data_IF_992109261753
#
_entry.id   IF_992109261753
#
_cell.length_a   1.000
_cell.length_b   1.000
_cell.length_c   1.000
_cell.angle_alpha   90.00
_cell.angle_beta   90.00
_cell.angle_gamma   90.00
#
_symmetry.space_group_name_H-M   'P 1'
#
loop_
_entity.id
_entity.type
_entity.pdbx_description
1 polymer ?
#
# COMPACT_ATOMS: atom_id res chain seq x y z
N UNK A 1 -17.77 -30.06 -4.31
CA UNK A 1 -18.69 -30.11 -5.15
C UNK A 1 -19.29 -28.73 -5.13
N UNK A 2 -19.77 -28.19 -3.92
CA UNK A 2 -20.38 -26.80 -3.63
C UNK A 2 -19.81 -25.36 -4.23
N UNK A 3 -18.13 -25.57 -4.41
CA UNK A 3 -17.00 -24.36 -4.52
C UNK A 3 -17.49 -24.25 -6.24
N UNK A 4 -17.10 -25.52 -7.21
CA UNK A 4 -17.42 -25.44 -8.54
C UNK A 4 -18.72 -24.84 -9.06
N UNK A 5 -19.86 -24.96 -8.34
CA UNK A 5 -21.10 -24.73 -8.96
C UNK A 5 -20.78 -23.01 -8.62
N UNK A 6 -20.50 -22.49 -7.08
CA UNK A 6 -20.56 -20.58 -6.96
C UNK A 6 -19.72 -20.50 -7.95
N UNK A 7 -18.58 -20.99 -8.64
CA UNK A 7 -17.56 -20.48 -9.33
C UNK A 7 -17.90 -20.67 -10.70
N UNK A 8 -18.54 -21.40 -10.99
CA UNK A 8 -19.88 -21.62 -12.21
C UNK A 8 -21.18 -20.45 -12.30
N UNK A 9 -21.36 -20.03 -11.01
CA UNK A 9 -22.45 -19.21 -10.88
C UNK A 9 -21.70 -17.28 -11.31
N UNK A 10 -20.90 -17.84 -10.55
CA UNK A 10 -20.40 -16.18 -10.50
C UNK A 10 -19.52 -15.75 -12.09
N UNK A 11 -19.03 -16.91 -12.36
CA UNK A 11 -19.01 -16.33 -13.98
C UNK A 11 -20.04 -16.14 -14.74
N UNK A 12 -20.74 -16.66 -14.78
CA UNK A 12 -21.76 -16.56 -15.48
C UNK A 12 -22.76 -15.31 -15.04
N UNK A 13 -22.73 -14.85 -14.03
CA UNK A 13 -22.97 -13.54 -13.34
C UNK A 13 -21.99 -12.39 -13.98
N UNK A 14 -21.21 -12.39 -14.14
CA UNK A 14 -20.47 -11.32 -14.36
C UNK A 14 -20.24 -11.23 -16.22
N UNK A 15 -20.35 -12.44 -17.15
CA UNK A 15 -20.73 -11.99 -17.96
C UNK A 15 -22.02 -11.71 -18.41
N UNK A 16 -23.38 -11.50 -17.40
CA UNK A 16 -24.39 -10.74 -17.29
C UNK A 16 -24.59 -9.14 -17.06
N UNK A 17 -23.23 -9.06 -16.39
CA UNK A 17 -23.21 -7.61 -16.03
C UNK A 17 -22.41 -7.02 -16.74
N UNK A 18 -21.61 -7.82 -17.85
CA UNK A 18 -20.90 -7.42 -19.28
C UNK A 18 -22.07 -6.87 -20.09
N UNK A 19 -23.06 -7.77 -20.09
CA UNK A 19 -24.04 -7.68 -21.52
C UNK A 19 -24.56 -5.99 -21.61
N UNK A 20 -24.83 -6.12 -23.05
CA UNK A 20 -25.31 -4.85 -23.36
C UNK A 20 -26.82 -4.77 -23.49
N UNK A 21 -28.01 -5.53 -23.08
CA UNK A 21 -29.33 -6.08 -22.46
C UNK A 21 -29.02 -5.47 -21.09
N UNK A 22 -30.00 -4.33 -21.03
CA UNK A 22 -30.20 -4.23 -19.51
C UNK A 22 -30.68 -4.57 -18.41
N UNK A 23 -31.76 -5.73 -19.04
CA UNK A 23 -32.29 -6.63 -17.68
C UNK A 23 -31.46 -7.16 -17.54
N UNK A 24 -30.80 -7.67 -18.68
CA UNK A 24 -29.75 -8.79 -17.97
C UNK A 24 -28.03 -7.91 -17.04
N UNK A 25 -28.11 -7.38 -17.27
CA UNK A 25 -26.92 -6.54 -16.40
C UNK A 25 -27.51 -6.25 -15.36
N UNK A 26 -28.75 -5.35 -15.19
CA UNK A 26 -29.44 -5.24 -13.57
C UNK A 26 -29.54 -7.10 -13.02
N UNK A 27 -29.74 -8.03 -13.21
CA UNK A 27 -30.08 -9.38 -13.31
C UNK A 27 -28.53 -9.88 -12.38
N UNK A 28 -27.66 -9.13 -13.26
CA UNK A 28 -26.33 -10.12 -13.15
C UNK A 28 -25.85 -9.01 -11.55
N UNK A 29 -26.11 -7.53 -11.73
CA UNK A 29 -25.48 -6.81 -10.58
C UNK A 29 -26.57 -6.65 -8.96
N UNK A 30 -27.53 -7.49 -9.44
CA UNK A 30 -28.50 -7.23 -7.93
C UNK A 30 -27.97 -9.51 -7.48
N UNK A 31 -27.19 -10.05 -8.41
CA UNK A 31 -26.62 -11.32 -7.72
C UNK A 31 -25.22 -10.78 -7.19
N UNK A 32 -24.88 -9.97 -8.01
CA UNK A 32 -23.12 -9.73 -7.30
C UNK A 32 -23.66 -8.99 -5.94
N UNK A 33 -24.38 -7.95 -5.69
CA UNK A 33 -24.68 -7.29 -4.80
C UNK A 33 -25.00 -7.85 -3.88
N UNK A 34 -25.65 -9.40 -3.77
CA UNK A 34 -26.22 -10.29 -2.89
C UNK A 34 -25.39 -11.45 -2.61
N UNK A 35 -24.44 -11.29 -3.20
CA UNK A 35 -23.33 -12.20 -2.84
C UNK A 35 -22.70 -12.36 -1.74
N UNK A 36 -22.82 -13.34 -1.09
CA UNK A 36 -22.76 -13.94 0.90
C UNK A 36 -21.09 -14.25 1.05
N UNK A 37 -20.37 -14.60 2.31
CA UNK A 37 -19.59 -14.76 2.80
C UNK A 37 -18.89 -15.37 1.49
N UNK A 38 -19.63 -16.77 1.58
CA UNK A 38 -18.83 -17.95 0.92
C UNK A 38 -18.17 -17.54 -0.62
N UNK A 39 -18.24 -15.98 -0.94
CA UNK A 39 -17.91 -15.44 -1.72
C UNK A 39 -16.08 -15.17 -2.01
N UNK A 40 -15.63 -14.92 -0.81
CA UNK A 40 -14.35 -14.60 -0.55
C UNK A 40 -13.39 -15.87 -0.89
N UNK A 41 -13.90 -17.21 -0.50
CA UNK A 41 -13.44 -18.59 -1.01
C UNK A 41 -13.45 -18.50 -2.18
N UNK A 42 -15.05 -18.00 -2.86
CA UNK A 42 -15.02 -18.82 -4.34
C UNK A 42 -14.35 -17.68 -4.84
N UNK A 43 -14.25 -16.34 -5.20
CA UNK A 43 -13.31 -15.69 -6.22
C UNK A 43 -11.81 -16.15 -5.94
N UNK A 44 -11.37 -16.40 -4.81
CA UNK A 44 -9.94 -16.59 -4.29
C UNK A 44 -9.67 -18.09 -5.62
N UNK A 45 -10.39 -18.83 -5.36
CA UNK A 45 -10.47 -19.49 -6.73
C UNK A 45 -10.66 -20.02 -7.71
N UNK A 46 -11.00 -18.42 -7.97
CA UNK A 46 -11.51 -17.83 -9.27
C UNK A 46 -9.99 -17.24 -9.59
N UNK A 47 -9.48 -16.78 -9.11
CA UNK A 47 -8.00 -15.45 -8.84
C UNK A 47 -6.99 -16.62 -9.43
N UNK A 48 -6.74 -17.60 -8.17
CA UNK A 48 -6.35 -18.89 -8.93
C UNK A 48 -6.88 -20.27 -9.99
N UNK A 49 -7.20 -19.77 -10.44
CA UNK A 49 -8.19 -20.67 -11.67
C UNK A 49 -7.16 -20.04 -13.07
N UNK A 50 -7.37 -20.94 -13.97
CA UNK A 50 -7.25 -20.86 -15.75
C UNK A 50 -8.50 -19.65 -16.00
N UNK A 51 -9.13 -18.82 -15.46
CA UNK A 51 -10.45 -18.32 -15.74
C UNK A 51 -9.81 -16.76 -16.62
N UNK A 52 -11.16 -16.47 -17.34
CA UNK A 52 -10.84 -15.06 -18.19
C UNK A 52 -10.34 -14.31 -16.89
N UNK A 53 -9.78 -13.05 -17.43
CA UNK A 53 -8.91 -11.88 -16.79
C UNK A 53 -10.20 -10.76 -16.52
N UNK A 54 -11.31 -10.77 -17.04
CA UNK A 54 -12.90 -10.09 -16.77
C UNK A 54 -13.31 -10.42 -15.54
N UNK A 55 -13.27 -11.86 -15.56
CA UNK A 55 -14.15 -12.57 -14.49
C UNK A 55 -13.12 -12.45 -13.49
N UNK A 56 -11.89 -12.34 -13.03
CA UNK A 56 -10.72 -12.10 -11.90
C UNK A 56 -10.81 -11.15 -11.69
N UNK A 57 -11.14 -9.94 -12.66
CA UNK A 57 -11.04 -8.78 -12.20
C UNK A 57 -12.54 -8.08 -11.34
N UNK A 58 -13.63 -8.61 -11.54
CA UNK A 58 -14.53 -8.49 -10.85
C UNK A 58 -14.69 -9.62 -9.68
N UNK A 59 -14.01 -10.92 -9.58
CA UNK A 59 -13.83 -11.46 -8.06
C UNK A 59 -13.03 -10.37 -7.60
N UNK A 60 -11.81 -9.62 -8.15
CA UNK A 60 -10.98 -8.39 -6.91
C UNK A 60 -12.04 -7.63 -6.97
N UNK A 61 -12.98 -6.95 -7.43
CA UNK A 61 -14.30 -6.05 -7.05
C UNK A 61 -14.80 -6.56 -5.89
N UNK A 62 -15.45 -7.94 -6.42
CA UNK A 62 -16.55 -8.14 -4.93
C UNK A 62 -15.44 -8.41 -3.68
N UNK A 63 -13.94 -9.18 -3.97
CA UNK A 63 -13.83 -8.67 -2.94
C UNK A 63 -13.41 -7.17 -2.16
N UNK A 64 -13.26 -6.58 -2.73
CA UNK A 64 -12.94 -5.38 -2.54
C UNK A 64 -13.76 -4.48 -1.85
N UNK A 65 -15.57 -4.59 -2.29
CA UNK A 65 -16.52 -4.43 -1.68
C UNK A 65 -16.98 -4.89 -0.61
N UNK A 66 -16.59 -6.54 -0.24
CA UNK A 66 -16.90 -6.98 0.78
C UNK A 66 -16.02 -6.10 2.26
N UNK A 67 -14.57 -6.35 1.58
CA UNK A 67 -13.70 -5.69 2.40
C UNK A 67 -13.78 -4.57 2.89
N UNK A 68 -14.50 -3.83 1.87
CA UNK A 68 -14.87 -2.09 2.26
C UNK A 68 -16.51 -2.39 3.55
N UNK A 69 -16.92 -3.27 3.25
CA UNK A 69 -18.31 -3.24 3.82
C UNK A 69 -17.50 -4.16 4.99
N UNK A 70 -17.21 -4.31 5.57
CA UNK A 70 -16.99 -5.15 6.30
C UNK A 70 -16.01 -4.11 7.43
N UNK A 71 -14.74 -3.22 6.13
CA UNK A 71 -14.40 -2.19 6.93
C UNK A 71 -15.53 -1.15 7.65
N UNK A 72 -16.98 -1.08 6.79
CA UNK A 72 -17.97 0.04 7.52
C UNK A 72 -18.12 -0.93 8.57
N UNK A 73 -18.23 -1.94 8.68
CA UNK A 73 -19.23 -2.73 9.95
C UNK A 73 -18.19 -2.96 11.04
N UNK A 74 -16.68 -2.73 10.88
CA UNK A 74 -15.63 -2.99 11.63
C UNK A 74 -15.74 -1.14 12.30
N UNK A 75 -15.63 -0.49 11.38
CA UNK A 75 -15.24 1.16 11.91
C UNK A 75 -16.47 1.46 12.62
N UNK A 76 -17.45 1.43 12.19
CA UNK A 76 -19.01 1.54 13.19
C UNK A 76 -18.91 0.71 14.59
N UNK A 77 -17.72 0.23 14.73
CA UNK A 77 -17.96 -0.65 15.96
C UNK A 77 -16.56 -0.12 16.55
N UNK A 78 -15.86 0.95 16.72
CA UNK A 78 -14.67 1.21 17.00
C UNK A 78 -14.90 1.24 18.55
N UNK A 79 -15.91 1.03 19.46
CA UNK A 79 -16.10 0.29 20.73
C UNK A 79 -16.14 -1.11 20.81
N UNK A 80 -16.07 -2.13 19.53
CA UNK A 80 -16.00 -3.46 19.93
C UNK A 80 -14.37 -3.73 19.55
N UNK A 81 -13.49 -2.88 19.04
CA UNK A 81 -12.31 -3.26 18.81
C UNK A 81 -11.58 -3.64 19.75
N UNK A 82 -11.79 -4.08 20.92
CA UNK A 82 -11.09 -5.02 22.04
C UNK A 82 -9.70 -6.03 21.69
N UNK A 83 -10.16 -6.51 20.33
CA UNK A 83 -8.75 -7.27 19.30
C UNK A 83 -7.85 -6.17 19.12
N UNK A 84 -6.62 -6.61 19.38
CA UNK A 84 -5.33 -5.47 18.46
C UNK A 84 -5.51 -5.42 17.19
N UNK A 85 -5.29 -4.54 16.47
CA UNK A 85 -4.56 -4.02 15.06
C UNK A 85 -3.64 -5.41 14.65
N UNK A 86 -2.89 -5.56 15.67
CA UNK A 86 -1.78 -7.41 15.70
C UNK A 86 -2.69 -8.33 14.96
N UNK A 87 -4.23 -8.80 15.71
CA UNK A 87 -5.22 -9.84 15.66
C UNK A 87 -5.81 -9.87 14.26
N UNK A 88 -6.70 -8.72 13.90
CA UNK A 88 -6.72 -8.80 12.29
C UNK A 88 -5.87 -8.90 11.44
N UNK A 89 -4.58 -8.02 11.63
CA UNK A 89 -3.81 -8.41 10.57
C UNK A 89 -3.21 -9.95 10.40
N UNK A 90 -2.84 -10.58 11.62
CA UNK A 90 -2.44 -12.11 12.07
C UNK A 90 -3.50 -12.59 11.49
N UNK A 91 -5.01 -12.34 11.52
CA UNK A 91 -5.99 -13.01 10.79
C UNK A 91 -6.23 -13.09 9.18
N UNK A 92 -5.64 -11.89 8.83
CA UNK A 92 -5.61 -11.68 7.40
C UNK A 92 -4.38 -12.34 6.89
N UNK A 93 -2.98 -12.25 7.17
CA UNK A 93 -2.44 -13.26 6.99
C UNK A 93 -2.06 -14.49 7.29
N UNK A 94 -2.83 -15.24 8.31
CA UNK A 94 -3.16 -16.64 8.67
C UNK A 94 -4.45 -17.21 7.63
N UNK A 95 -4.85 -16.07 6.52
CA UNK A 95 -5.57 -16.45 5.62
C UNK A 95 -4.38 -17.72 4.49
N UNK A 96 -3.85 -18.16 5.47
CA UNK A 96 -2.58 -19.12 4.23
C UNK A 96 -3.54 -19.86 3.42
N UNK A 97 -3.22 -19.19 1.94
CA UNK A 97 -4.14 -20.59 1.08
C UNK A 97 -2.65 -21.50 0.99
N UNK A 98 -3.28 -22.26 2.44
CA UNK A 98 -2.26 -23.84 2.14
C UNK A 98 -2.12 -24.39 1.07
N UNK A 99 -0.86 -24.76 0.03
CA UNK A 99 -0.80 -24.93 -1.06
C UNK A 99 -0.98 -26.04 -1.01
N UNK A 100 -2.41 -25.94 -2.13
CA UNK A 100 -3.46 -27.47 -2.48
C UNK A 100 -1.88 -28.06 -2.70
N UNK A 101 -1.72 -29.80 -2.50
CA UNK A 101 -0.29 -30.52 -3.00
C UNK A 101 -0.03 -30.71 -4.15
N UNK A 102 -1.37 -30.17 -5.49
CA UNK A 102 -1.16 -30.28 -6.71
C UNK A 102 -1.09 -29.20 -7.54
N UNK A 103 -0.67 -27.96 -7.50
CA UNK A 103 -0.26 -27.11 -8.28
C UNK A 103 1.52 -26.60 -8.14
N UNK A 104 2.29 -27.50 -8.68
CA UNK A 104 3.63 -27.10 -8.56
C UNK A 104 4.31 -25.67 -9.71
N UNK A 105 3.59 -24.77 -10.10
CA UNK A 105 3.85 -23.72 -10.62
C UNK A 105 3.19 -22.43 -10.63
N UNK A 106 2.56 -22.11 -9.87
CA UNK A 106 1.93 -21.21 -9.34
C UNK A 106 1.94 -20.08 -8.04
N UNK A 107 3.13 -19.26 -7.64
CA UNK A 107 3.47 -18.71 -6.37
C UNK A 107 2.37 -18.58 -5.82
N UNK A 108 1.30 -18.88 -5.16
CA UNK A 108 0.06 -18.55 -4.56
C UNK A 108 0.43 -18.36 -2.83
N UNK A 109 1.54 -18.78 -2.57
CA UNK A 109 1.67 -18.49 -1.43
C UNK A 109 1.70 -16.94 -0.61
N UNK A 110 1.78 -16.09 -1.82
CA UNK A 110 1.92 -14.58 -1.61
C UNK A 110 0.63 -13.53 -1.92
N UNK A 111 -0.34 -14.42 -2.07
CA UNK A 111 -1.90 -13.93 -2.19
C UNK A 111 -2.13 -12.90 -0.93
N UNK A 112 -2.45 -13.50 -0.08
CA UNK A 112 -2.79 -13.30 1.34
C UNK A 112 -2.10 -12.23 1.75
N UNK A 113 -0.62 -11.85 1.74
CA UNK A 113 0.24 -10.90 1.98
C UNK A 113 -0.34 -9.72 0.92
N UNK A 114 -0.54 -9.95 -0.35
CA UNK A 114 -1.01 -8.53 -1.27
C UNK A 114 -2.63 -8.37 -0.66
N UNK A 115 -3.29 -9.22 -0.45
CA UNK A 115 -4.38 -8.59 -0.33
C UNK A 115 -4.49 -8.29 1.20
N UNK A 116 -3.61 -8.41 1.93
CA UNK A 116 -3.37 -7.61 3.52
C UNK A 116 -2.68 -6.40 3.12
N UNK A 117 -2.16 -6.11 2.25
CA UNK A 117 -1.25 -4.83 1.44
C UNK A 117 -2.41 -3.82 1.03
N UNK A 118 -3.11 -4.46 0.45
CA UNK A 118 -4.37 -3.75 -0.95
C UNK A 118 -5.36 -3.06 0.87
N UNK A 119 -5.66 -3.77 1.43
CA UNK A 119 -6.79 -3.94 2.59
C UNK A 119 -5.66 -2.26 3.63
N UNK A 120 -4.49 -2.89 3.92
CA UNK A 120 -4.05 -2.00 4.64
C UNK A 120 -3.76 -0.83 4.39
N UNK A 121 -3.50 -0.41 2.80
CA UNK A 121 -3.50 0.58 2.19
C UNK A 121 -4.26 1.45 2.11
N UNK A 122 -5.84 1.08 1.74
CA UNK A 122 -7.43 1.22 1.64
C UNK A 122 -7.45 1.88 3.00
N UNK A 123 -7.14 1.03 4.62
CA UNK A 123 -7.76 1.69 5.86
C UNK A 123 -6.59 2.96 5.69
N UNK A 124 -5.59 3.21 5.13
CA UNK A 124 -4.78 4.56 5.55
C UNK A 124 -5.13 5.56 4.69
N UNK A 125 -5.52 5.52 3.57
CA UNK A 125 -6.44 6.41 2.73
C UNK A 125 -7.80 6.86 3.15
N UNK A 126 -8.53 6.38 4.07
CA UNK A 126 -9.44 6.28 4.50
C UNK A 126 -9.68 6.80 5.49
N UNK A 127 -8.72 6.90 6.56
CA UNK A 127 -8.55 7.31 7.74
C UNK A 127 -7.77 9.06 7.51
N UNK A 128 -7.61 9.18 6.25
CA UNK A 128 -7.06 10.38 6.06
C UNK A 128 -8.36 11.49 5.82
N UNK A 129 -9.68 11.14 5.58
CA UNK A 129 -10.29 11.64 5.17
C UNK A 129 -11.28 11.89 5.97
N UNK A 130 -11.29 10.96 7.38
CA UNK A 130 -12.11 11.06 8.61
C UNK A 130 -11.15 11.97 10.01
N UNK A 131 -12.42 13.06 10.20
CA UNK A 131 -12.25 14.47 10.88
C UNK A 131 -12.95 14.19 11.95
N UNK A 132 -13.28 12.94 12.88
CA UNK A 132 -14.72 12.65 13.49
C UNK A 132 -13.18 12.60 14.86
N UNK A 133 -14.06 13.12 16.25
CA UNK A 133 -13.57 12.82 17.40
C UNK A 133 -12.93 11.46 18.06
N UNK A 134 -13.99 10.47 17.65
CA UNK A 134 -13.33 8.78 17.23
C UNK A 134 -12.26 8.38 16.99
N UNK A 135 -11.39 9.39 15.90
CA UNK A 135 -10.69 9.42 15.21
C UNK A 135 -9.21 9.35 16.72
N UNK A 136 -9.75 10.44 17.38
CA UNK A 136 -8.22 10.15 18.70
C UNK A 136 -8.33 8.78 19.19
N UNK A 137 -9.12 8.12 19.78
CA UNK A 137 -9.30 6.74 20.24
C UNK A 137 -8.62 5.37 19.49
N UNK A 138 -8.73 5.82 17.94
CA UNK A 138 -8.59 5.00 16.85
C UNK A 138 -6.89 5.43 16.87
N UNK A 139 -6.86 6.61 16.71
CA UNK A 139 -5.33 6.93 16.58
C UNK A 139 -3.95 6.47 17.31
N UNK A 140 -4.47 6.34 19.10
CA UNK A 140 -4.10 5.62 19.86
C UNK A 140 -4.03 4.02 20.12
N UNK A 141 -4.93 3.71 19.44
CA UNK A 141 -4.70 2.24 19.26
C UNK A 141 -3.81 1.74 18.16
N UNK A 142 -3.99 2.83 17.15
CA UNK A 142 -2.97 2.00 16.02
C UNK A 142 -1.49 2.61 16.21
N UNK A 143 -1.19 3.89 17.28
CA UNK A 143 -0.11 3.97 17.90
C UNK A 143 0.60 2.62 18.23
N UNK A 144 -0.15 2.45 19.20
CA UNK A 144 0.68 1.54 20.20
C UNK A 144 1.07 -0.02 18.92
N UNK A 145 0.55 -0.25 17.80
CA UNK A 145 0.88 -1.34 17.12
C UNK A 145 1.81 -1.00 15.87
N UNK A 146 2.25 0.61 15.73
CA UNK A 146 2.74 1.17 14.89
C UNK A 146 4.79 0.32 14.90
N UNK A 147 5.10 -0.46 15.83
CA UNK A 147 6.06 -1.56 15.79
C UNK A 147 6.07 -2.51 14.91
N UNK A 148 4.39 -2.96 15.33
CA UNK A 148 4.27 -4.20 14.19
C UNK A 148 4.66 -3.80 12.81
N UNK A 149 3.28 -2.86 12.64
CA UNK A 149 3.32 -2.48 11.38
C UNK A 149 4.66 -2.15 10.39
N UNK A 150 5.05 -1.35 11.32
CA UNK A 150 6.73 -1.28 10.74
C UNK A 150 7.46 -2.23 10.33
N UNK A 151 7.40 -3.15 11.12
CA UNK A 151 8.32 -4.65 10.65
C UNK A 151 7.29 -5.63 9.81
N UNK A 152 6.26 -5.20 9.55
CA UNK A 152 5.66 -6.21 8.54
C UNK A 152 5.90 -5.68 7.49
N UNK A 153 5.82 -3.98 7.18
CA UNK A 153 5.94 -3.39 6.11
C UNK A 153 7.47 -3.80 5.42
N UNK A 154 8.30 -3.81 6.66
CA UNK A 154 9.32 -4.54 6.32
C UNK A 154 9.85 -5.79 5.90
N UNK A 155 9.19 -6.41 6.33
CA UNK A 155 8.17 -8.09 5.52
C UNK A 155 8.17 -7.87 4.31
N UNK A 156 6.59 -6.80 3.97
CA UNK A 156 6.66 -7.40 2.79
C UNK A 156 7.62 -6.76 1.70
N UNK A 157 8.50 -5.78 2.33
CA UNK A 157 9.44 -4.74 1.04
C UNK A 157 10.58 -6.16 0.81
N UNK A 158 10.89 -6.95 1.75
CA UNK A 158 12.27 -8.03 1.31
C UNK A 158 11.18 -9.13 0.46
N UNK A 159 10.47 -9.54 1.19
CA UNK A 159 9.38 -10.56 0.32
C UNK A 159 9.01 -10.37 -1.14
N UNK A 160 8.63 -8.83 -1.42
CA UNK A 160 8.20 -8.32 -2.71
C UNK A 160 9.25 -7.32 -3.31
N UNK A 161 10.75 -7.67 -3.25
CA UNK A 161 12.27 -6.96 -3.82
C UNK A 161 11.86 -6.59 -5.61
N UNK A 162 11.52 -7.95 -6.28
CA UNK A 162 11.51 -8.53 -7.13
C UNK A 162 10.27 -8.30 -8.31
N UNK A 163 9.03 -8.13 -7.17
CA UNK A 163 7.78 -8.46 -7.50
C UNK A 163 7.11 -7.23 -7.90
N UNK A 164 6.40 -6.65 -8.81
CA UNK A 164 5.78 -5.76 -9.15
C UNK A 164 5.09 -4.82 -8.29
N UNK A 165 4.75 -5.94 -7.32
CA UNK A 165 3.62 -5.48 -6.33
C UNK A 165 4.54 -4.75 -5.29
N UNK A 166 5.47 -4.55 -4.94
CA UNK A 166 6.63 -3.98 -4.72
C UNK A 166 5.62 -2.44 -4.44
N UNK A 167 5.48 -2.07 -5.74
CA UNK A 167 5.03 -0.35 -6.32
C UNK A 167 3.75 -0.54 -4.72
N UNK A 168 2.87 -1.19 -4.65
CA UNK A 168 1.76 -1.15 -3.55
C UNK A 168 1.96 -0.77 -2.57
N UNK A 169 3.64 -1.65 -1.95
CA UNK A 169 3.55 -1.91 -0.65
C UNK A 169 4.67 -0.54 -0.38
N UNK A 170 5.09 0.26 -1.25
CA UNK A 170 5.75 1.22 -1.23
C UNK A 170 4.91 2.52 -0.80
N UNK A 171 3.86 2.46 -1.82
CA UNK A 171 2.33 3.53 -1.22
C UNK A 171 1.56 2.99 -0.01
N UNK A 172 1.69 1.83 0.04
CA UNK A 172 1.31 1.45 1.67
C UNK A 172 2.06 2.31 2.54
N UNK A 173 3.40 2.23 2.48
CA UNK A 173 4.29 2.66 3.59
C UNK A 173 4.26 4.20 3.62
N UNK A 174 4.08 4.79 1.92
CA UNK A 174 4.10 6.39 2.41
C UNK A 174 2.91 7.13 2.45
N UNK A 175 1.59 6.17 2.74
CA UNK A 175 0.44 6.46 3.09
C UNK A 175 0.59 6.15 5.11
N UNK A 176 1.38 5.12 5.37
CA UNK A 176 1.38 4.93 6.33
C UNK A 176 2.72 6.39 7.42
N UNK A 177 3.60 6.61 6.78
CA UNK A 177 4.51 8.15 7.18
C UNK A 177 3.26 9.19 7.23
N UNK A 178 2.64 9.62 6.34
CA UNK A 178 1.95 10.56 6.15
C UNK A 178 0.74 10.68 7.68
N UNK A 179 0.57 9.47 7.86
CA UNK A 179 -0.81 9.27 9.11
C UNK A 179 0.21 9.27 10.41
N UNK A 180 1.38 8.15 10.19
CA UNK A 180 2.11 8.17 11.33
C UNK A 180 3.48 8.21 11.23
N UNK A 181 3.99 9.74 11.27
CA UNK A 181 5.29 10.04 11.09
C UNK A 181 6.38 9.42 11.97
N UNK A 182 7.33 8.66 11.16
CA UNK A 182 8.89 8.30 12.41
C UNK A 182 9.05 9.37 13.31
N UNK A 183 9.57 9.42 14.45
CA UNK A 183 10.49 10.32 15.10
C UNK A 183 11.96 10.50 14.04
N UNK A 184 12.37 9.41 14.11
CA UNK A 184 13.89 9.59 13.37
C UNK A 184 13.34 8.63 12.27
N UNK A 185 14.22 9.65 11.14
CA UNK A 185 14.17 9.08 9.51
C UNK A 185 15.05 8.25 9.52
N UNK A 186 16.45 8.54 9.99
CA UNK A 186 17.65 7.71 10.33
C UNK A 186 17.61 6.28 10.68
N UNK A 187 16.73 6.23 11.79
CA UNK A 187 16.58 5.14 12.55
C UNK A 187 15.02 4.04 11.57
N UNK A 188 14.41 4.38 10.27
CA UNK A 188 13.66 4.02 10.05
C UNK A 188 14.03 3.02 8.63
N UNK A 189 13.50 1.69 9.84
CA UNK A 189 14.32 0.57 8.54
C UNK A 189 13.63 0.30 7.28
N UNK A 190 12.15 1.13 7.32
CA UNK A 190 11.38 0.52 5.94
C UNK A 190 12.12 2.12 4.78
N UNK A 191 12.40 3.13 5.38
CA UNK A 191 12.92 4.16 5.06
C UNK A 191 14.16 3.73 4.36
N UNK A 192 15.38 3.23 4.85
CA UNK A 192 16.34 2.80 4.21
C UNK A 192 16.29 1.50 3.11
N UNK A 193 15.07 0.88 3.40
CA UNK A 193 15.04 -0.06 2.66
C UNK A 193 14.62 0.48 1.44
N UNK A 194 13.08 1.70 0.96
CA UNK A 194 13.04 2.24 0.55
C UNK A 194 14.20 2.93 -0.48
N UNK A 195 14.78 3.35 0.24
CA UNK A 195 16.36 4.31 0.12
C UNK A 195 16.97 3.43 -1.34
N UNK A 196 17.63 1.86 -0.39
CA UNK A 196 18.30 0.95 -0.90
C UNK A 196 17.46 0.45 -2.15
N UNK A 197 16.56 0.62 -2.06
CA UNK A 197 15.28 0.32 -3.46
C UNK A 197 15.89 1.22 -4.51
N UNK A 198 15.95 2.25 -4.46
CA UNK A 198 15.82 3.84 -5.18
C UNK A 198 17.44 3.60 -5.54
N UNK A 199 18.16 3.45 -4.75
CA UNK A 199 19.62 3.54 -5.32
C UNK A 199 19.73 1.93 -5.98
N UNK A 200 19.32 0.69 -6.33
CA UNK A 200 19.29 -0.34 -7.19
C UNK A 200 18.16 -0.41 -8.28
N UNK A 201 17.59 0.73 -8.27
CA UNK A 201 16.28 0.57 -9.67
C UNK A 201 17.20 1.42 -10.84
N UNK A 202 16.96 0.48 -11.38
CA UNK A 202 17.24 0.66 -12.69
C UNK A 202 16.62 2.00 -13.43
N UNK A 203 17.21 2.87 -14.39
CA UNK A 203 16.66 3.84 -14.92
C UNK A 203 15.54 3.75 -15.75
N UNK A 204 15.40 2.49 -16.64
CA UNK A 204 14.28 2.32 -17.25
C UNK A 204 13.21 2.15 -16.47
N UNK A 205 13.49 1.72 -14.69
CA UNK A 205 11.78 1.11 -13.90
C UNK A 205 11.27 2.56 -13.19
N UNK A 206 11.14 3.59 -14.42
CA UNK A 206 10.90 4.90 -13.90
C UNK A 206 9.61 4.80 -13.33
N UNK A 207 8.38 3.97 -13.35
CA UNK A 207 7.66 3.59 -12.56
C UNK A 207 7.86 3.80 -10.85
N UNK A 208 8.71 3.11 -10.64
CA UNK A 208 9.03 2.29 -9.36
C UNK A 208 10.10 2.93 -8.63
N UNK A 209 10.94 4.18 -9.29
CA UNK A 209 11.55 5.11 -9.08
C UNK A 209 10.72 6.48 -8.79
N UNK A 210 9.77 6.72 -8.86
CA UNK A 210 8.82 7.68 -8.73
C UNK A 210 8.71 7.50 -7.91
N UNK A 211 8.09 6.62 -7.54
CA UNK A 211 7.14 5.86 -6.06
C UNK A 211 7.61 5.60 -4.92
N UNK A 212 9.15 4.90 -5.07
CA UNK A 212 10.12 5.51 -3.90
C UNK A 212 10.67 7.15 -3.82
N UNK A 213 10.65 7.85 -4.54
CA UNK A 213 10.95 9.41 -4.88
C UNK A 213 9.45 10.31 -3.56
N UNK A 214 8.86 9.70 -4.08
CA UNK A 214 7.33 10.11 -3.71
C UNK A 214 6.88 9.77 -2.17
N UNK A 215 7.59 8.30 -2.07
CA UNK A 215 7.63 7.82 -0.38
C UNK A 215 8.67 8.60 -0.01
N UNK A 216 9.43 8.23 0.13
CA UNK A 216 11.06 9.60 0.01
C UNK A 216 10.35 11.03 0.96
N UNK A 217 10.08 11.67 0.02
CA UNK A 217 9.61 12.92 0.14
C UNK A 217 8.80 13.16 0.93
N UNK A 218 7.62 12.10 1.02
CA UNK A 218 6.70 12.22 1.98
C UNK A 218 7.34 12.32 3.38
N UNK A 219 8.29 11.60 3.81
CA UNK A 219 9.16 10.88 5.08
C UNK A 219 9.72 12.69 5.26
N UNK A 220 10.70 13.24 4.69
CA UNK A 220 11.37 14.32 4.41
C UNK A 220 10.23 15.22 5.04
N UNK A 221 9.10 15.66 4.30
CA UNK A 221 8.09 16.65 4.77
C UNK A 221 7.38 16.65 6.25
N UNK A 222 7.00 15.24 6.58
CA UNK A 222 6.59 15.11 7.60
C UNK A 222 8.10 15.01 8.89
N UNK A 223 9.21 14.62 8.70
CA UNK A 223 10.17 14.81 9.74
C UNK A 223 10.30 16.35 9.87
N UNK A 224 10.64 17.01 8.50
CA UNK A 224 10.74 19.08 8.61
C UNK A 224 9.53 19.35 10.18
N UNK A 225 8.13 19.02 9.53
CA UNK A 225 7.09 19.82 10.72
C UNK A 225 7.76 19.08 11.89
N UNK A 226 7.47 18.08 12.33
CA UNK A 226 8.06 17.74 13.39
C UNK A 226 9.48 18.00 14.02
N UNK A 227 10.48 18.57 13.37
CA UNK A 227 11.72 19.28 14.11
C UNK A 227 10.97 20.20 13.79
N UNK A 228 10.51 21.27 13.32
CA UNK A 228 9.96 23.27 13.61
C UNK A 228 9.23 22.71 14.72
N UNK A 229 8.43 21.89 15.10
CA UNK A 229 7.29 21.98 16.22
C UNK A 229 8.53 21.56 17.98
N UNK A 230 9.21 20.51 17.44
CA UNK A 230 10.17 20.02 18.60
C UNK A 230 10.66 21.12 19.62
N UNK A 231 11.38 22.53 18.70
CA UNK A 231 12.44 22.98 19.73
C UNK A 231 13.89 22.22 19.65
N UNK A 232 13.45 21.10 18.80
CA UNK A 232 15.15 19.84 19.69
C UNK A 232 15.99 20.74 18.67
N UNK A 233 17.52 21.12 19.95
CA UNK A 233 18.57 21.23 19.38
C UNK A 233 19.01 19.83 18.71
N UNK A 234 19.30 20.12 17.70
CA UNK A 234 20.00 19.34 16.18
C UNK A 234 21.04 18.83 16.69
N UNK A 235 22.06 19.35 17.44
CA UNK A 235 23.40 19.75 17.83
C UNK A 235 24.29 18.42 17.91
N UNK A 236 23.81 17.49 16.95
CA UNK A 236 24.58 16.12 16.91
C UNK A 236 23.99 15.13 15.52
N UNK A 237 22.81 15.68 15.13
CA UNK A 237 21.78 15.22 14.21
C UNK A 237 22.10 15.63 12.72
N UNK A 238 22.40 16.88 12.78
CA UNK A 238 22.09 17.47 11.33
C UNK A 238 23.07 16.87 9.92
N UNK A 239 24.25 16.51 10.31
CA UNK A 239 25.18 16.12 9.64
C UNK A 239 25.13 14.77 8.73
N UNK A 240 24.86 13.56 9.83
CA UNK A 240 24.26 12.04 9.29
C UNK A 240 22.94 12.43 8.38
N UNK A 241 21.83 13.54 9.19
CA UNK A 241 20.42 13.65 8.13
C UNK A 241 21.19 14.81 6.70
N UNK A 242 21.96 15.42 6.70
CA UNK A 242 22.07 16.00 5.55
C UNK A 242 23.06 15.25 4.51
N UNK A 243 24.04 14.06 5.06
CA UNK A 243 24.50 13.28 3.82
C UNK A 243 23.76 12.34 3.88
N UNK A 244 22.93 11.97 4.02
CA UNK A 244 21.58 11.44 3.75
C UNK A 244 20.92 11.82 2.36
N UNK A 245 20.30 12.77 2.81
CA UNK A 245 19.58 14.11 1.64
C UNK A 245 20.81 14.29 0.67
N UNK A 246 22.26 14.42 0.54
CA UNK A 246 22.77 14.77 -0.21
C UNK A 246 23.13 13.58 -1.24
N UNK A 247 23.35 12.14 -0.35
CA UNK A 247 23.10 11.13 -1.15
C UNK A 247 22.28 10.73 -1.98
N UNK A 248 20.93 11.19 -1.32
CA UNK A 248 19.63 10.59 -2.31
C UNK A 248 19.20 11.60 -3.43
N UNK A 249 19.60 13.18 -2.77
CA UNK A 249 19.75 13.64 -4.27
C UNK A 249 21.23 13.66 -5.66
N UNK A 250 21.94 12.46 -5.21
CA UNK A 250 22.69 11.90 -6.64
C UNK A 250 21.86 10.85 -6.59
N UNK A 251 21.35 10.10 -5.90
CA UNK A 251 20.81 8.41 -6.33
C UNK A 251 19.59 9.14 -7.23
N UNK A 252 18.46 10.47 -7.05
CA UNK A 252 17.40 10.88 -7.94
C UNK A 252 18.31 11.52 -9.31
N UNK A 253 19.48 11.90 -9.49
CA UNK A 253 19.80 12.28 -10.50
C UNK A 253 19.85 11.27 -11.85
N UNK A 254 20.09 10.42 -11.34
CA UNK A 254 21.07 9.34 -12.54
C UNK A 254 19.39 8.93 -13.43
N UNK A 255 18.11 9.43 -12.98
CA UNK A 255 16.87 9.47 -13.52
C UNK A 255 16.51 10.72 -14.75
N UNK A 256 17.07 11.66 -14.18
CA UNK A 256 17.04 13.09 -15.37
C UNK A 256 17.30 12.72 -16.60
N UNK A 257 18.38 12.17 -17.16
CA UNK A 257 18.75 11.76 -18.72
C UNK A 257 17.23 11.52 -19.27
N UNK A 258 16.84 10.17 -18.75
CA UNK A 258 16.10 9.25 -19.55
C UNK A 258 14.37 9.75 -18.77
N UNK A 259 14.26 10.63 -17.87
CA UNK A 259 13.04 11.55 -18.16
C UNK A 259 12.85 12.93 -18.72
N UNK A 260 14.00 13.29 -19.61
CA UNK A 260 13.91 14.47 -20.85
C UNK A 260 13.47 13.79 -21.99
N UNK A 261 14.16 12.50 -22.12
CA UNK A 261 14.35 11.82 -23.34
C UNK A 261 12.52 11.38 -23.23
N UNK A 262 11.56 10.71 -22.33
CA UNK A 262 10.24 10.64 -22.30
C UNK A 262 9.50 11.04 -21.98
N UNK A 263 9.65 12.64 -22.47
CA UNK A 263 8.62 13.71 -21.93
C UNK A 263 7.83 13.46 -20.78
N UNK A 264 8.34 13.11 -19.86
CA UNK A 264 7.97 12.67 -18.44
C UNK A 264 7.34 13.75 -17.58
N UNK A 265 6.60 14.32 -17.75
CA UNK A 265 6.65 16.00 -16.87
C UNK A 265 6.00 15.62 -15.37
N UNK A 266 5.66 14.75 -15.06
CA UNK A 266 5.54 14.45 -13.66
C UNK A 266 6.58 14.07 -13.08
N UNK A 267 7.85 13.78 -13.71
CA UNK A 267 9.26 13.38 -13.17
C UNK A 267 10.05 14.95 -13.32
N UNK A 268 9.92 15.56 -14.04
CA UNK A 268 10.37 16.84 -14.19
C UNK A 268 10.00 17.95 -12.90
N UNK A 269 8.26 17.84 -12.86
CA UNK A 269 7.97 18.78 -11.70
C UNK A 269 8.76 17.44 -10.36
N UNK A 270 9.01 16.33 -10.15
CA UNK A 270 9.52 16.05 -9.32
C UNK A 270 10.78 16.48 -8.75
N UNK A 271 11.89 16.43 -9.54
CA UNK A 271 13.05 16.19 -9.73
C UNK A 271 13.61 18.18 -9.46
N UNK A 272 12.77 18.79 -9.66
CA UNK A 272 12.85 20.59 -9.42
C UNK A 272 12.15 20.55 -8.16
N UNK A 273 10.50 20.26 -7.76
CA UNK A 273 10.67 20.92 -6.59
C UNK A 273 11.14 19.68 -5.13
N UNK A 274 11.68 18.46 -5.69
CA UNK A 274 12.11 17.79 -4.74
C UNK A 274 13.76 18.11 -4.77
N UNK A 275 14.06 18.59 -5.59
CA UNK A 275 15.44 18.88 -5.00
C UNK A 275 15.55 20.56 -4.77
N UNK A 276 14.54 21.09 -4.99
CA UNK A 276 14.23 22.43 -3.95
C UNK A 276 13.81 22.01 -2.90
N UNK A 277 13.31 21.34 -2.46
CA UNK A 277 12.86 21.03 -1.40
C UNK A 277 14.20 20.54 -0.26
N UNK A 278 14.96 19.45 -0.92
CA UNK A 278 15.98 19.12 -0.35
C UNK A 278 17.62 20.10 -0.09
N UNK A 279 17.30 21.20 -1.52
CA UNK A 279 18.54 22.21 -1.54
C UNK A 279 18.00 23.15 -0.38
N UNK A 280 16.40 23.92 0.18
CA UNK A 280 16.20 24.66 1.32
C UNK A 280 16.77 24.12 2.35
N UNK A 281 16.35 22.97 2.52
CA UNK A 281 16.88 22.19 3.71
C UNK A 281 18.25 22.05 3.96
N UNK A 282 19.36 22.22 2.69
CA UNK A 282 20.60 22.59 2.46
C UNK A 282 20.99 23.60 2.87
N UNK A 283 20.10 24.49 2.53
CA UNK A 283 20.77 26.30 2.68
C UNK A 283 20.00 26.96 3.99
N UNK A 284 19.04 26.45 4.84
CA UNK A 284 18.70 26.79 5.96
C UNK A 284 18.64 26.42 7.26
N UNK A 285 19.81 25.48 7.30
CA UNK A 285 20.60 24.85 8.24
C UNK A 285 22.10 25.59 7.80
N UNK A 286 22.68 26.16 7.38
CA UNK A 286 24.07 26.88 6.81
C UNK A 286 23.77 28.22 7.40
N UNK A 287 22.71 28.60 8.23
CA UNK A 287 22.79 29.65 8.87
C UNK A 287 21.82 29.63 10.39
#
# INVERSE_FOLDING_TARGET
>A
MKSNLLMKQFKLNVQLVESVDEESRCKGNEWMNSFEESALTTCYNILNSSVDDIVKTHSVKAIRNKICFIFEALFKRVDVWEGSLSQILDDIFMIDGQPSEYTSQYDGSLYPQKVATIFLKQFLCDRQSFKGSENTKLERKISRNLPFLNKLISKLIKNFQTDPFLDEIIEMYRLKTRAFPSQNILECSNFLMIRDILKNTCPKEWSRAYRCVKAIKTCVKQFEVLSLFSQLSFGNQIEPVYTIFATLVQEIRKFVPDSIDHHNEKLFGMNNSGLCTLRVLWQGLEE
#
